data_IF_534558094643
#
_entry.id   IF_534558094643
#
_cell.length_a   1.000
_cell.length_b   1.000
_cell.length_c   1.000
_cell.angle_alpha   90.00
_cell.angle_beta   90.00
_cell.angle_gamma   90.00
#
_symmetry.space_group_name_H-M   'P 1'
#
loop_
_entity.id
_entity.type
_entity.pdbx_description
1 polymer ?
#
# COMPACT_ATOMS: atom_id res chain seq x y z
N UNK A 1 -2.46 -1.19 5.68
CA UNK A 1 -3.31 -1.43 5.86
C UNK A 1 -3.66 -3.08 6.32
N UNK A 2 -4.32 -3.72 6.92
CA UNK A 2 -4.84 -5.20 6.70
C UNK A 2 -6.14 -4.70 5.29
N UNK A 3 -6.73 -6.29 4.43
CA UNK A 3 -7.14 -6.04 3.81
C UNK A 3 -8.84 -5.81 4.11
N UNK A 4 -8.79 -6.77 5.87
CA UNK A 4 -9.85 -6.40 6.64
C UNK A 4 -10.12 -5.52 6.63
N UNK A 5 -9.49 -4.03 6.68
CA UNK A 5 -9.74 -2.78 7.52
C UNK A 5 -10.12 -2.12 6.27
N UNK A 6 -9.81 -2.42 4.69
CA UNK A 6 -10.51 -1.70 3.89
C UNK A 6 -11.74 -1.43 3.62
N UNK A 7 -12.40 -2.24 4.42
CA UNK A 7 -13.97 -1.79 4.25
C UNK A 7 -14.69 -0.89 5.21
N UNK A 8 -13.96 -0.95 6.61
CA UNK A 8 -14.29 0.52 6.84
C UNK A 8 -13.46 1.30 6.98
N UNK A 9 -12.29 1.64 5.73
CA UNK A 9 -11.60 2.91 5.80
C UNK A 9 -12.55 3.63 4.24
N UNK A 10 -13.23 2.46 3.68
CA UNK A 10 -14.07 2.71 2.23
C UNK A 10 -15.50 4.21 3.02
N UNK A 11 -15.49 3.06 3.99
CA UNK A 11 -17.14 3.97 4.65
C UNK A 11 -16.48 5.33 5.21
N UNK A 12 -15.06 5.88 5.87
CA UNK A 12 -14.69 6.91 6.65
C UNK A 12 -13.70 8.01 5.07
N UNK A 13 -13.31 7.42 3.97
CA UNK A 13 -12.39 7.85 3.77
C UNK A 13 -12.26 7.96 2.11
N UNK A 14 -13.34 8.20 1.92
CA UNK A 14 -13.31 8.50 0.01
C UNK A 14 -12.63 9.88 -0.41
N UNK A 15 -10.98 9.89 -0.66
CA UNK A 15 -11.19 11.05 -1.57
C UNK A 15 -9.42 10.96 -1.21
N UNK A 16 -8.12 10.10 -1.77
CA UNK A 16 -6.66 10.33 -2.15
C UNK A 16 -6.93 11.22 -3.44
N UNK A 17 -5.91 11.94 -3.85
CA UNK A 17 -5.39 12.48 -4.97
C UNK A 17 -5.04 11.20 -6.33
N UNK A 18 -5.48 11.24 -7.16
CA UNK A 18 -5.23 10.22 -8.20
C UNK A 18 -4.09 11.12 -8.78
N UNK A 19 -3.31 10.26 -9.80
CA UNK A 19 -2.05 9.95 -10.45
C UNK A 19 -2.86 10.48 -11.78
N UNK A 20 -2.16 11.39 -13.28
CA UNK A 20 -2.96 11.35 -14.24
C UNK A 20 -2.44 10.43 -14.81
N UNK A 21 -1.77 9.34 -14.58
CA UNK A 21 -1.35 8.06 -15.49
C UNK A 21 -1.90 7.00 -15.61
N UNK A 22 -2.74 6.17 -15.91
CA UNK A 22 -3.85 5.36 -16.24
C UNK A 22 -2.74 4.20 -16.62
N UNK A 23 -3.32 2.70 -15.66
CA UNK A 23 -2.68 1.39 -16.32
C UNK A 23 -4.20 0.31 -17.11
N UNK A 24 -3.85 -0.01 -17.34
CA UNK A 24 -4.44 -1.34 -17.60
C UNK A 24 -4.07 -2.08 -17.75
N UNK A 25 -5.07 -3.17 -17.09
CA UNK A 25 -4.27 -4.76 -16.80
C UNK A 25 -5.69 -5.75 -17.10
N UNK A 26 -5.47 -6.83 -17.28
CA UNK A 26 -6.16 -7.57 -17.44
C UNK A 26 -6.33 -8.37 -16.32
N UNK A 27 -6.92 -9.26 -15.66
CA UNK A 27 -7.56 -10.46 -14.48
C UNK A 27 -7.45 -11.24 -15.13
N UNK A 28 -7.20 -12.14 -14.19
CA UNK A 28 -7.93 -13.93 -14.94
C UNK A 28 -9.12 -13.81 -14.49
N UNK A 29 -9.92 -14.76 -15.05
CA UNK A 29 -11.39 -14.87 -14.99
C UNK A 29 -12.11 -14.99 -13.47
N UNK A 30 -11.07 -15.41 -12.06
CA UNK A 30 -11.58 -15.47 -10.89
C UNK A 30 -11.39 -14.19 -10.79
N UNK A 31 -10.14 -13.62 -10.46
CA UNK A 31 -10.43 -12.51 -9.94
C UNK A 31 -11.36 -11.41 -10.36
N UNK A 32 -12.02 -11.67 -11.93
CA UNK A 32 -12.17 -10.63 -12.39
C UNK A 32 -13.82 -11.16 -11.83
N UNK A 33 -14.52 -12.11 -11.34
CA UNK A 33 -15.62 -12.59 -11.17
C UNK A 33 -15.94 -12.44 -9.38
N UNK A 34 -14.59 -11.98 -8.77
CA UNK A 34 -14.64 -11.89 -7.42
C UNK A 34 -15.07 -10.26 -7.62
N UNK A 35 -13.87 -9.83 -8.14
CA UNK A 35 -14.27 -8.08 -8.32
C UNK A 35 -15.47 -7.50 -8.89
N UNK A 36 -16.42 -8.49 -9.73
CA UNK A 36 -17.28 -8.18 -10.56
C UNK A 36 -19.11 -8.36 -8.98
N UNK A 37 -18.57 -9.49 -8.12
CA UNK A 37 -19.35 -9.61 -7.19
C UNK A 37 -19.22 -8.50 -5.69
N UNK A 38 -17.80 -8.04 -5.88
CA UNK A 38 -17.74 -7.03 -4.94
C UNK A 38 -18.19 -5.63 -5.36
N UNK A 39 -18.58 -5.40 -6.51
CA UNK A 39 -19.17 -4.16 -7.45
C UNK A 39 -20.72 -4.39 -7.29
N UNK A 40 -21.29 -5.70 -7.28
CA UNK A 40 -22.66 -5.93 -7.34
C UNK A 40 -23.06 -5.89 -5.07
N UNK A 41 -21.92 -5.71 -4.95
CA UNK A 41 -22.03 -5.42 -2.74
C UNK A 41 -22.18 -4.44 -2.76
N UNK A 42 -21.32 -2.88 -3.22
CA UNK A 42 -20.99 -1.68 -3.02
C UNK A 42 -21.72 -0.98 -4.69
N UNK A 43 -22.98 -1.29 -4.94
CA UNK A 43 -23.23 -0.47 -6.04
C UNK A 43 -23.00 1.07 -6.59
N UNK A 44 -23.10 1.49 -5.40
CA UNK A 44 -22.53 3.03 -5.10
C UNK A 44 -20.74 3.31 -5.63
N UNK A 45 -20.27 2.38 -5.79
CA UNK A 45 -18.74 2.43 -5.58
C UNK A 45 -18.14 2.03 -7.35
N UNK A 46 -17.88 3.12 -7.72
CA UNK A 46 -16.89 2.68 -9.15
C UNK A 46 -16.03 1.69 -9.03
N UNK A 47 -15.86 0.57 -9.99
CA UNK A 47 -15.12 -0.56 -9.70
C UNK A 47 -13.28 -0.11 -10.07
N UNK A 48 -13.07 1.18 -10.54
CA UNK A 48 -12.08 1.99 -10.44
C UNK A 48 -11.55 1.75 -9.39
N UNK A 49 -11.96 2.25 -8.74
CA UNK A 49 -12.25 2.78 -7.24
C UNK A 49 -11.92 2.00 -6.36
N UNK A 50 -12.79 1.09 -6.22
CA UNK A 50 -12.59 -0.66 -5.74
C UNK A 50 -10.79 -1.00 -5.59
N UNK A 51 -10.52 -1.41 -7.22
CA UNK A 51 -9.46 -1.56 -7.67
C UNK A 51 -8.46 -0.62 -7.52
N UNK A 52 -8.89 0.43 -7.17
CA UNK A 52 -7.23 1.64 -7.07
C UNK A 52 -7.45 1.44 -5.38
N UNK A 53 -8.19 1.06 -4.58
CA UNK A 53 -7.75 1.16 -2.42
C UNK A 53 -7.28 -0.58 -2.18
N UNK A 54 -7.92 -1.43 -3.42
CA UNK A 54 -6.98 -3.09 -3.07
C UNK A 54 -5.68 -3.22 -4.00
N UNK A 55 -5.40 -2.53 -4.47
CA UNK A 55 -4.25 -2.11 -5.05
C UNK A 55 -3.42 -1.86 -4.11
N UNK A 56 -3.54 -0.15 -3.81
CA UNK A 56 -3.30 0.61 -2.74
C UNK A 56 -3.10 -0.05 -1.62
N UNK A 57 -3.76 -0.87 -0.37
CA UNK A 57 -3.60 -2.12 0.41
C UNK A 57 -2.40 -3.03 0.15
N UNK A 58 -2.44 -3.79 -0.89
CA UNK A 58 -2.04 -4.92 -1.30
C UNK A 58 -0.38 -4.63 -1.56
N UNK A 59 0.12 -3.12 -1.98
CA UNK A 59 1.20 -2.72 -2.02
C UNK A 59 1.91 -2.42 -0.72
N UNK A 60 0.98 -1.48 0.25
CA UNK A 60 1.48 -1.41 1.50
C UNK A 60 1.62 -2.72 2.22
N UNK A 61 0.99 -3.31 1.73
CA UNK A 61 1.12 -4.53 2.42
C UNK A 61 2.37 -4.84 2.42
N UNK A 62 2.84 -5.39 0.96
CA UNK A 62 3.33 -5.94 0.41
C UNK A 62 4.98 -5.40 1.04
N UNK A 63 4.77 -3.79 0.49
CA UNK A 63 6.02 -3.17 1.91
C UNK A 63 6.09 -3.23 3.05
N UNK A 64 5.41 -3.55 3.84
CA UNK A 64 5.65 -3.69 5.11
C UNK A 64 6.33 -5.48 5.13
N UNK A 65 5.91 -6.45 4.11
CA UNK A 65 6.94 -7.53 4.27
C UNK A 65 8.07 -7.52 3.64
N UNK A 66 8.64 -6.37 3.21
CA UNK A 66 10.51 -6.27 2.86
C UNK A 66 10.71 -6.35 4.57
N UNK A 67 12.53 -7.01 4.12
CA UNK A 67 13.27 -7.44 5.22
C UNK A 67 13.43 -5.96 6.09
N UNK A 68 13.61 -5.87 6.84
CA UNK A 68 14.35 -4.40 7.71
C UNK A 68 15.42 -4.33 7.23
N UNK A 69 15.96 -2.90 6.27
CA UNK A 69 17.53 -3.10 5.86
C UNK A 69 17.97 -1.83 6.86
N UNK A 70 18.91 -2.42 7.36
CA UNK A 70 19.77 -1.59 8.29
C UNK A 70 19.91 -0.11 7.70
N UNK A 71 20.00 1.22 7.80
CA UNK A 71 20.41 2.32 7.42
C UNK A 71 21.96 1.93 7.44
N UNK A 72 22.45 3.54 6.44
CA UNK A 72 23.69 3.50 6.76
C UNK A 72 24.50 4.08 7.64
N UNK A 73 23.41 5.14 8.17
CA UNK A 73 23.84 6.14 9.51
C UNK A 73 23.35 5.62 10.80
N UNK A 74 24.39 5.70 11.96
CA UNK A 74 23.86 5.49 13.06
C UNK A 74 23.35 6.87 13.61
N UNK A 75 22.18 6.40 14.03
CA UNK A 75 21.18 7.94 14.69
C UNK A 75 21.42 7.90 15.98
N UNK A 76 21.65 7.40 16.64
CA UNK A 76 22.02 7.13 18.34
C UNK A 76 22.96 5.67 18.96
N UNK A 77 23.23 6.14 20.11
CA UNK A 77 23.89 4.83 20.88
C UNK A 77 23.71 4.24 22.19
N UNK A 78 23.18 3.39 22.54
CA UNK A 78 22.20 3.43 23.57
C UNK A 78 23.03 3.30 24.99
N UNK A 79 22.66 2.43 25.88
CA UNK A 79 23.00 2.92 27.15
C UNK A 79 24.18 1.65 27.83
N UNK A 80 24.26 0.60 26.94
CA UNK A 80 25.17 -0.47 26.66
C UNK A 80 26.78 0.36 25.87
N UNK A 81 25.97 1.12 24.83
CA UNK A 81 27.19 1.46 24.04
C UNK A 81 27.09 0.97 22.90
N UNK A 82 25.75 0.25 22.17
CA UNK A 82 25.91 -0.45 21.25
C UNK A 82 25.20 0.76 19.67
N UNK A 83 25.46 0.91 18.57
CA UNK A 83 24.91 1.79 17.89
C UNK A 83 23.63 1.88 17.15
N UNK A 84 22.33 2.81 17.42
CA UNK A 84 21.07 2.63 16.71
C UNK A 84 20.96 2.76 15.71
N UNK A 85 20.62 2.36 14.28
CA UNK A 85 20.73 2.64 13.18
C UNK A 85 19.11 3.67 12.81
N UNK A 86 19.49 4.59 12.01
CA UNK A 86 18.48 4.82 11.01
C UNK A 86 17.22 3.72 10.62
N UNK A 87 15.91 3.92 10.98
CA UNK A 87 14.88 3.08 9.96
C UNK A 87 15.28 3.51 8.57
N UNK A 88 15.71 2.49 8.14
CA UNK A 88 15.85 2.71 6.33
C UNK A 88 14.04 2.91 6.19
N UNK A 89 13.78 4.25 5.33
CA UNK A 89 12.49 4.23 4.82
C UNK A 89 12.60 3.11 3.66
N UNK A 90 11.75 2.23 3.56
CA UNK A 90 11.59 0.72 2.86
C UNK A 90 11.96 1.05 1.26
N UNK A 91 12.52 -0.07 0.87
CA UNK A 91 13.20 0.36 -0.59
C UNK A 91 12.15 0.71 -1.66
N UNK A 92 11.02 1.29 -1.47
CA UNK A 92 10.31 1.95 -1.98
C UNK A 92 10.71 3.75 -2.07
N UNK A 93 10.59 3.90 -0.85
CA UNK A 93 11.17 5.30 -0.45
C UNK A 93 12.27 5.80 -1.06
N UNK A 94 13.06 4.93 -0.87
CA UNK A 94 14.42 5.61 -1.54
C UNK A 94 14.15 5.85 -3.17
N UNK A 95 12.93 5.42 -4.35
CA UNK A 95 12.79 5.63 -5.07
C UNK A 95 12.32 6.79 -5.32
N UNK A 96 11.09 7.43 -4.50
CA UNK A 96 10.31 8.61 -4.27
C UNK A 96 11.04 9.73 -4.09
N UNK A 97 12.65 9.97 -3.16
CA UNK A 97 13.44 10.91 -3.08
C UNK A 97 14.52 11.26 -4.18
N UNK A 98 14.40 10.25 -5.37
CA UNK A 98 15.25 10.47 -6.27
C UNK A 98 14.42 10.93 -7.83
N UNK A 99 13.03 11.42 -7.79
CA UNK A 99 12.55 12.02 -8.89
C UNK A 99 12.42 13.55 -8.89
#
# INVERSE_FOLDING_TARGET
MKIRELAQHWEENAKGRLTKTGYVIHLDVEAAARLAAIAEMYPKRQTEELLGELIGAALEELEASFPYVQGQHVVATDEEGDPLYEDSEHAIGKMQKRA
#
